data_IF_042230460741
#
_entry.id   IF_042230460741
#
_cell.length_a   1.000
_cell.length_b   1.000
_cell.length_c   1.000
_cell.angle_alpha   90.00
_cell.angle_beta   90.00
_cell.angle_gamma   90.00
#
_symmetry.space_group_name_H-M   'P 1'
#
loop_
_entity.id
_entity.type
_entity.pdbx_description
1 polymer ?
#
# COMPACT_ATOMS: atom_id res chain seq x y z
N UNK A 1 28.68 -1.55 11.91
CA UNK A 1 29.19 -0.76 13.30
C UNK A 1 27.58 -0.89 13.70
N UNK A 2 27.40 -1.59 15.14
CA UNK A 2 26.10 -1.68 15.91
C UNK A 2 26.10 -0.09 16.34
N UNK A 3 24.48 0.50 15.71
CA UNK A 3 24.33 1.41 16.91
C UNK A 3 23.51 1.56 18.02
N UNK A 4 24.11 2.16 18.87
CA UNK A 4 23.08 2.23 20.11
C UNK A 4 22.01 1.92 20.45
N UNK A 5 21.35 0.81 20.59
CA UNK A 5 19.84 1.04 21.10
C UNK A 5 19.34 2.37 21.96
N UNK A 6 20.10 2.78 22.36
CA UNK A 6 19.57 4.35 22.76
C UNK A 6 19.79 5.47 21.82
N UNK A 7 20.87 5.80 21.04
CA UNK A 7 20.13 6.56 19.78
C UNK A 7 19.68 6.35 18.59
N UNK A 8 18.66 4.93 18.55
CA UNK A 8 18.35 4.38 18.12
C UNK A 8 16.28 4.62 18.31
N UNK A 9 16.15 4.46 19.27
CA UNK A 9 15.21 5.33 20.48
C UNK A 9 14.97 6.66 20.29
N UNK A 10 16.11 7.28 20.36
CA UNK A 10 16.13 9.15 20.42
C UNK A 10 15.57 9.26 19.13
N UNK A 11 16.15 8.83 17.95
CA UNK A 11 16.03 8.81 16.61
C UNK A 11 14.38 8.59 16.15
N UNK A 12 13.94 7.45 16.38
CA UNK A 12 12.37 7.02 16.27
C UNK A 12 11.73 8.03 17.43
N UNK A 13 11.70 8.69 18.47
CA UNK A 13 11.03 9.52 18.96
C UNK A 13 11.01 11.00 18.03
N UNK A 14 12.29 11.27 17.94
CA UNK A 14 12.26 12.30 17.47
C UNK A 14 11.17 12.54 16.15
N UNK A 15 11.39 11.27 15.67
CA UNK A 15 10.54 10.86 14.04
C UNK A 15 8.73 11.37 14.39
N UNK A 16 8.62 10.36 15.59
CA UNK A 16 6.63 10.40 15.88
C UNK A 16 6.60 11.82 16.87
N UNK A 17 7.00 12.58 16.96
CA UNK A 17 7.10 13.93 18.00
C UNK A 17 5.95 14.84 16.84
N UNK A 18 6.72 15.02 15.93
CA UNK A 18 5.40 15.93 14.88
C UNK A 18 4.24 15.25 14.58
N UNK A 19 4.14 13.98 14.81
CA UNK A 19 2.69 12.96 14.28
C UNK A 19 1.88 13.00 15.37
N UNK A 20 2.78 12.90 16.60
CA UNK A 20 1.83 12.48 17.93
C UNK A 20 1.60 13.95 18.35
N UNK A 21 1.54 15.14 17.51
CA UNK A 21 1.16 16.64 18.29
C UNK A 21 0.21 16.84 17.01
N UNK A 22 -0.15 16.30 15.87
CA UNK A 22 -0.77 16.91 14.99
C UNK A 22 -1.98 16.72 15.56
N UNK A 23 -3.09 17.99 14.88
CA UNK A 23 -4.09 17.91 15.61
C UNK A 23 -4.73 16.75 14.98
N UNK A 24 -5.38 16.14 13.31
CA UNK A 24 -5.83 15.28 13.03
C UNK A 24 -4.88 14.21 12.25
N UNK A 25 -4.70 12.88 13.05
CA UNK A 25 -3.83 12.43 12.40
C UNK A 25 -4.67 10.80 11.43
N UNK A 26 -3.94 10.45 10.17
CA UNK A 26 -4.37 9.27 9.95
C UNK A 26 -3.23 8.61 9.62
N UNK A 27 -3.50 7.15 10.07
CA UNK A 27 -2.52 6.01 10.39
C UNK A 27 -3.15 5.29 9.47
N UNK A 28 -2.22 4.97 7.79
CA UNK A 28 -1.94 4.49 6.85
C UNK A 28 -1.58 3.54 7.08
N UNK A 29 -2.10 2.10 6.72
CA UNK A 29 -1.02 0.93 6.82
C UNK A 29 -1.42 -0.45 5.77
N UNK A 30 -0.49 -0.58 4.84
CA UNK A 30 -0.42 -2.01 4.40
C UNK A 30 -0.63 -2.98 5.29
N UNK A 31 -0.74 -4.18 4.32
CA UNK A 31 -1.65 -5.27 5.50
C UNK A 31 -0.43 -6.43 4.60
N UNK A 32 -0.14 -7.08 3.88
CA UNK A 32 0.75 -8.06 3.59
C UNK A 32 2.03 -7.35 3.85
N UNK A 33 2.75 -8.62 4.64
CA UNK A 33 3.93 -7.68 4.39
C UNK A 33 4.50 -6.95 5.78
N UNK A 34 3.43 -6.05 6.32
CA UNK A 34 3.81 -5.30 6.87
C UNK A 34 2.65 -5.71 7.76
N UNK A 35 1.41 -5.17 8.25
CA UNK A 35 0.90 -6.19 9.43
C UNK A 35 0.89 -7.68 10.37
N UNK A 36 1.07 -8.11 8.65
CA UNK A 36 0.82 -9.68 8.76
C UNK A 36 2.10 -10.24 7.83
N UNK A 37 2.91 -11.53 8.49
CA UNK A 37 3.95 -11.51 7.98
C UNK A 37 3.74 -12.46 6.37
N UNK A 38 4.12 -12.19 5.50
CA UNK A 38 4.19 -12.79 4.22
C UNK A 38 4.26 -14.38 4.63
N UNK A 39 3.16 -15.29 3.96
CA UNK A 39 2.83 -16.43 4.35
C UNK A 39 1.89 -17.08 2.74
N UNK A 40 2.20 -18.68 2.37
CA UNK A 40 1.86 -19.27 1.46
C UNK A 40 0.55 -19.33 1.09
N UNK A 41 -0.36 -19.25 1.77
CA UNK A 41 -1.44 -19.47 1.68
C UNK A 41 -2.40 -17.69 1.98
N UNK A 42 -2.67 -17.25 1.17
CA UNK A 42 -3.13 -15.64 1.16
C UNK A 42 -3.94 -15.23 2.22
N UNK A 43 -4.92 -16.21 1.57
CA UNK A 43 -6.49 -15.65 2.79
C UNK A 43 -6.21 -16.11 4.58
N UNK A 44 -5.22 -16.66 5.01
CA UNK A 44 -4.96 -17.12 6.43
C UNK A 44 -4.02 -15.76 6.73
N UNK A 45 -3.45 -15.30 6.08
CA UNK A 45 -2.62 -13.59 6.78
C UNK A 45 -3.52 -13.44 7.53
N UNK A 46 -2.70 -12.96 8.70
CA UNK A 46 -3.00 -12.47 10.22
C UNK A 46 -2.36 -11.43 10.66
N UNK A 47 -2.55 -9.93 11.02
CA UNK A 47 -1.74 -9.19 11.82
C UNK A 47 -1.22 -9.64 12.93
N UNK A 48 -0.21 -9.47 13.02
CA UNK A 48 0.37 -9.56 14.72
C UNK A 48 -0.46 -9.32 15.60
N UNK A 49 -0.42 -10.17 16.68
CA UNK A 49 -0.77 -9.89 18.25
C UNK A 49 -0.74 -7.79 18.29
N UNK A 50 0.25 -7.85 18.52
CA UNK A 50 1.26 -6.66 18.76
C UNK A 50 0.60 -5.63 17.97
N UNK A 51 0.48 -5.77 17.00
CA UNK A 51 -0.48 -4.90 15.60
C UNK A 51 -1.49 -4.70 16.25
N UNK A 52 -2.58 -5.69 16.48
CA UNK A 52 -3.60 -5.31 16.52
C UNK A 52 -3.81 -4.72 18.03
N UNK A 53 -3.22 -4.79 18.82
CA UNK A 53 -2.98 -4.09 20.14
C UNK A 53 -2.88 -2.62 19.76
N UNK A 54 -1.44 -2.37 19.08
CA UNK A 54 -1.07 -1.24 18.88
C UNK A 54 -2.37 -0.23 17.74
N UNK A 55 -3.11 -1.42 17.11
CA UNK A 55 -4.15 -0.46 16.01
C UNK A 55 -5.40 -0.01 17.03
N UNK A 56 -5.58 -0.93 18.09
CA UNK A 56 -6.96 -0.82 18.42
C UNK A 56 -6.38 0.83 19.30
N UNK A 57 -5.30 0.26 20.09
CA UNK A 57 -5.00 1.69 20.98
C UNK A 57 -5.11 3.21 20.01
N UNK A 58 -4.33 2.78 18.73
CA UNK A 58 -4.71 4.34 18.10
C UNK A 58 -5.54 4.50 17.71
N UNK A 59 -6.70 3.59 17.06
CA UNK A 59 -8.24 3.96 16.88
C UNK A 59 -9.24 4.67 18.07
N UNK A 60 -8.82 4.06 19.47
CA UNK A 60 -9.59 4.45 20.65
C UNK A 60 -8.93 6.17 20.65
N UNK A 61 -7.66 6.75 19.99
CA UNK A 61 -7.72 7.71 20.41
C UNK A 61 -8.26 9.22 19.66
N UNK A 62 -8.88 10.03 20.29
CA UNK A 62 -9.43 11.42 19.30
C UNK A 62 -8.44 11.78 18.60
N UNK A 63 -9.56 12.09 17.45
CA UNK A 63 -8.86 12.85 15.87
C UNK A 63 -7.20 11.93 15.92
N UNK A 64 -7.86 10.32 15.47
CA UNK A 64 -6.95 9.63 15.13
C UNK A 64 -7.47 8.53 14.58
N UNK A 65 -7.50 8.16 13.25
CA UNK A 65 -7.90 8.01 12.18
C UNK A 65 -7.24 6.45 11.71
N UNK A 66 -7.32 5.43 11.81
CA UNK A 66 -6.78 3.91 11.15
C UNK A 66 -7.09 3.52 10.21
N UNK A 67 -6.28 3.23 9.29
CA UNK A 67 -7.22 2.88 7.72
C UNK A 67 -5.88 1.68 7.32
N UNK A 68 -6.35 0.32 6.81
CA UNK A 68 -5.73 -0.54 5.75
C UNK A 68 -6.03 -0.03 4.33
N UNK A 69 -4.54 0.03 3.44
CA UNK A 69 -4.87 0.21 2.10
C UNK A 69 -3.90 -0.84 1.60
N UNK A 70 -4.42 -1.63 1.16
CA UNK A 70 -3.91 -2.80 0.09
C UNK A 70 -4.21 -2.92 -1.39
N UNK A 71 -3.66 -3.81 -1.87
CA UNK A 71 -3.74 -4.35 -3.12
C UNK A 71 -5.00 -5.29 -3.30
N UNK A 72 -4.84 -5.99 -2.20
CA UNK A 72 -6.76 -6.51 -2.03
C UNK A 72 -7.60 -6.50 -2.39
N UNK A 73 -8.10 -6.94 -2.70
CA UNK A 73 -10.08 -6.36 -2.94
C UNK A 73 -10.37 -6.11 -1.75
N UNK A 74 -11.54 -5.18 -1.36
CA UNK A 74 -12.40 -5.00 -0.52
C UNK A 74 -12.35 -5.99 0.50
N UNK A 75 -13.21 -7.19 -0.18
CA UNK A 75 -13.97 -8.40 0.39
C UNK A 75 -12.91 -8.73 0.86
N UNK A 76 -11.76 -9.56 0.89
CA UNK A 76 -10.44 -10.46 1.11
C UNK A 76 -10.11 -9.47 2.09
N UNK A 77 -9.16 -8.69 1.99
CA UNK A 77 -9.03 -7.05 3.31
C UNK A 77 -9.68 -7.40 4.80
N UNK A 78 -10.95 -7.56 4.54
CA UNK A 78 -12.24 -7.34 5.28
C UNK A 78 -12.05 -9.25 6.34
N UNK A 79 -11.80 -10.28 5.37
CA UNK A 79 -11.60 -11.35 5.83
C UNK A 79 -10.25 -11.12 7.05
N UNK A 80 -9.46 -11.02 6.09
CA UNK A 80 -7.99 -11.06 6.76
C UNK A 80 -7.92 -10.48 7.61
N UNK A 81 -8.31 -8.97 7.77
CA UNK A 81 -8.10 -7.80 9.00
C UNK A 81 -9.36 -8.42 9.70
N UNK A 82 -9.89 -9.16 9.72
CA UNK A 82 -10.91 -9.49 10.62
C UNK A 82 -12.24 -8.41 10.82
N UNK A 83 -11.87 -7.95 10.23
CA UNK A 83 -12.75 -6.29 9.92
C UNK A 83 -14.32 -6.61 9.93
N UNK A 84 -14.94 -5.92 11.16
CA UNK A 84 -16.32 -5.81 11.64
C UNK A 84 -17.12 -4.29 11.09
N UNK A 85 -18.40 -5.12 10.82
CA UNK A 85 -19.01 -3.69 10.18
C UNK A 85 -19.32 -2.17 11.46
N UNK A 86 -19.16 -2.54 12.58
CA UNK A 86 -19.03 -1.87 13.85
C UNK A 86 -17.34 -1.51 14.00
N UNK A 87 -16.88 -1.66 13.26
CA UNK A 87 -15.20 -1.16 13.12
C UNK A 87 -14.93 0.46 13.22
N UNK A 88 -14.44 1.06 14.20
CA UNK A 88 -13.39 2.56 13.35
C UNK A 88 -12.64 2.44 12.78
N UNK A 89 -11.95 0.98 12.15
CA UNK A 89 -10.67 1.23 10.99
C UNK A 89 -11.45 1.39 9.29
N UNK A 90 -10.62 2.49 9.05
CA UNK A 90 -11.16 2.38 7.27
C UNK A 90 -10.60 1.29 6.33
N UNK A 91 -10.88 1.15 5.10
CA UNK A 91 -10.15 0.22 4.30
C UNK A 91 -10.23 0.87 2.94
N UNK A 92 -8.86 0.88 2.19
CA UNK A 92 -8.72 0.94 0.67
C UNK A 92 -8.17 -0.61 0.18
N UNK A 93 -9.07 -0.83 -0.20
CA UNK A 93 -8.75 -2.42 -1.11
C UNK A 93 -8.09 -2.06 -2.45
N UNK A 94 -7.75 -3.12 -3.33
CA UNK A 94 -7.84 -3.13 -4.37
C UNK A 94 -6.69 -1.52 -5.31
N UNK A 95 -6.02 -1.56 -4.20
CA UNK A 95 -5.24 -0.09 -4.48
C UNK A 95 -5.69 1.09 -4.58
N UNK A 96 -6.81 1.08 -3.86
CA UNK A 96 -7.52 2.34 -3.58
C UNK A 96 -8.99 2.45 -4.75
N UNK A 97 -9.20 1.23 -5.07
CA UNK A 97 -9.99 1.50 -6.26
C UNK A 97 -12.00 1.26 -5.46
N UNK A 98 -11.80 0.43 -4.22
CA UNK A 98 -13.23 -0.04 -3.05
C UNK A 98 -12.43 0.74 -1.80
N UNK A 99 -13.24 1.26 -1.32
CA UNK A 99 -13.14 1.87 0.16
C UNK A 99 -14.36 1.42 0.76
N UNK A 100 -14.21 1.34 2.09
CA UNK A 100 -15.24 0.99 3.55
C UNK A 100 -15.04 2.12 4.35
N UNK A 101 -15.93 2.84 4.75
CA UNK A 101 -16.03 4.07 5.93
C UNK A 101 -16.71 3.59 7.10
N UNK A 102 -16.37 3.48 8.32
CA UNK A 102 -17.34 3.33 9.39
C UNK A 102 -18.00 4.36 9.83
N UNK A 103 -19.59 3.75 10.19
CA UNK A 103 -20.98 4.09 10.14
C UNK A 103 -20.73 5.73 11.06
N UNK A 104 -21.42 6.49 10.12
CA UNK A 104 -21.22 7.62 10.42
C UNK A 104 -20.43 8.53 9.96
N UNK A 105 -18.91 7.69 9.41
CA UNK A 105 -18.40 8.87 8.05
C UNK A 105 -19.22 9.71 6.93
N UNK A 106 -18.85 10.47 6.36
CA UNK A 106 -19.77 10.70 4.95
C UNK A 106 -19.63 9.87 3.79
N UNK A 107 -20.27 8.43 4.40
CA UNK A 107 -20.04 7.93 3.38
C UNK A 107 -20.97 7.98 1.98
N UNK A 108 -20.43 8.10 0.24
CA UNK A 108 -20.77 7.56 -0.43
C UNK A 108 -19.97 7.98 -1.80
N UNK A 109 -18.35 8.27 -1.71
CA UNK A 109 -17.79 8.33 -2.56
C UNK A 109 -16.79 6.77 -2.55
N UNK A 110 -17.69 6.36 -3.42
CA UNK A 110 -16.87 5.22 -4.37
C UNK A 110 -15.95 6.13 -5.18
N UNK A 111 -14.85 7.10 -4.34
CA UNK A 111 -13.90 7.29 -5.94
C UNK A 111 -12.95 5.99 -6.60
N UNK A 112 -14.11 5.09 -7.12
CA UNK A 112 -13.78 4.72 -8.55
C UNK A 112 -12.85 5.99 -8.99
N UNK A 113 -11.50 5.63 -9.16
CA UNK A 113 -10.47 6.57 -9.86
C UNK A 113 -10.96 6.54 -11.28
N UNK A 114 -11.24 7.75 -12.27
CA UNK A 114 -11.67 7.66 -13.12
C UNK A 114 -11.26 6.82 -14.25
N UNK A 115 -12.38 6.05 -14.41
CA UNK A 115 -12.10 5.26 -15.28
C UNK A 115 -12.11 6.12 -16.75
N UNK A 116 -11.33 7.02 -16.98
CA UNK A 116 -11.40 7.21 -18.34
C UNK A 116 -10.82 6.53 -19.33
N UNK A 117 -11.78 5.39 -19.17
CA UNK A 117 -12.04 4.11 -20.03
C UNK A 117 -11.96 5.03 -21.35
N UNK A 118 -10.59 5.04 -21.70
CA UNK A 118 -10.58 4.96 -23.23
C UNK A 118 -10.76 3.30 -23.59
N UNK A 119 -11.31 3.55 -24.27
CA UNK A 119 -12.83 2.10 -25.23
C UNK A 119 -11.61 1.17 -25.61
N UNK A 120 -10.56 0.68 -24.41
CA UNK A 120 -9.42 -0.01 -24.70
C UNK A 120 -10.52 -1.26 -24.00
N UNK A 121 -10.06 -2.68 -25.08
CA UNK A 121 -10.43 -3.92 -24.72
C UNK A 121 -9.30 -4.57 -24.35
N UNK A 122 -9.79 -4.84 -22.67
CA UNK A 122 -8.65 -4.81 -22.06
C UNK A 122 -8.53 -6.61 -22.14
N UNK A 123 -9.23 -7.42 -22.47
CA UNK A 123 -9.54 -8.64 -22.47
C UNK A 123 -8.75 -9.09 -23.92
N UNK A 124 -9.10 -8.20 -25.22
CA UNK A 124 -8.09 -8.08 -26.20
C UNK A 124 -6.76 -8.03 -25.98
N UNK A 125 -6.22 -6.91 -24.88
CA UNK A 125 -4.97 -6.56 -24.94
C UNK A 125 -4.31 -7.28 -24.52
N UNK A 126 -5.20 -8.36 -23.16
CA UNK A 126 -4.42 -9.18 -22.06
C UNK A 126 -3.84 -9.91 -23.15
N UNK A 127 -4.96 -10.94 -24.10
CA UNK A 127 -4.40 -11.79 -24.93
C UNK A 127 -3.63 -11.83 -26.38
N UNK A 128 -3.16 -10.86 -26.60
CA UNK A 128 -1.85 -10.44 -27.01
C UNK A 128 -0.45 -10.48 -26.56
N UNK A 129 -0.96 -9.69 -25.23
CA UNK A 129 0.24 -9.32 -24.27
C UNK A 129 0.68 -10.86 -24.12
N UNK A 130 -0.10 -12.08 -23.99
CA UNK A 130 -0.13 -13.80 -23.62
C UNK A 130 0.66 -13.91 -25.31
N UNK A 131 0.12 -13.42 -26.32
CA UNK A 131 0.70 -14.07 -27.44
C UNK A 131 2.48 -13.39 -27.56
N UNK A 132 2.42 -12.40 -27.74
CA UNK A 132 3.90 -11.52 -27.61
C UNK A 132 4.94 -12.63 -26.31
N UNK A 133 4.23 -12.74 -24.80
CA UNK A 133 5.70 -13.30 -24.36
C UNK A 133 5.61 -15.06 -24.33
N UNK A 134 4.76 -15.83 -25.56
CA UNK A 134 4.33 -17.25 -25.27
C UNK A 134 5.83 -17.94 -26.26
N UNK A 135 6.68 -16.84 -27.09
CA UNK A 135 7.77 -17.27 -27.69
C UNK A 135 9.00 -16.95 -27.27
N UNK A 136 8.92 -16.37 -25.53
CA UNK A 136 9.72 -16.21 -24.66
C UNK A 136 10.03 -16.86 -23.29
N UNK A 137 10.88 -17.67 -23.40
CA UNK A 137 11.37 -18.75 -22.59
C UNK A 137 11.36 -18.00 -20.96
N UNK A 138 10.59 -18.41 -19.94
CA UNK A 138 10.35 -18.00 -18.60
C UNK A 138 9.64 -16.73 -18.20
N UNK A 139 9.00 -15.63 -19.47
CA UNK A 139 8.33 -15.06 -19.08
C UNK A 139 6.64 -15.08 -19.10
N UNK A 140 5.73 -14.69 -18.51
CA UNK A 140 4.43 -15.10 -18.48
C UNK A 140 3.82 -13.64 -18.01
N UNK A 141 2.27 -13.79 -18.27
CA UNK A 141 1.49 -12.80 -18.06
C UNK A 141 0.60 -13.06 -16.95
N UNK A 142 0.46 -12.70 -15.91
CA UNK A 142 -0.37 -12.77 -14.85
C UNK A 142 -2.11 -11.78 -14.88
N UNK A 143 -3.16 -12.15 -15.51
CA UNK A 143 -3.98 -11.35 -15.46
C UNK A 143 -4.70 -10.74 -14.53
N UNK A 144 -5.02 -9.51 -14.77
CA UNK A 144 -5.55 -8.92 -13.19
C UNK A 144 -6.93 -8.34 -13.65
N UNK A 145 -7.77 -7.96 -12.82
CA UNK A 145 -8.78 -7.45 -12.87
C UNK A 145 -9.16 -5.94 -13.64
N UNK A 146 -7.95 -5.51 -13.31
CA UNK A 146 -7.78 -3.57 -14.07
C UNK A 146 -6.54 -3.92 -15.13
N UNK A 147 -6.06 -4.91 -15.17
CA UNK A 147 -5.22 -4.89 -16.20
C UNK A 147 -4.22 -6.35 -16.32
N UNK A 148 -2.41 -6.29 -16.25
CA UNK A 148 -2.04 -7.83 -16.26
C UNK A 148 -0.29 -6.94 -15.71
N UNK A 149 0.43 -8.28 -15.02
CA UNK A 149 1.82 -8.35 -14.88
C UNK A 149 2.42 -8.99 -15.88
N UNK A 150 3.52 -8.20 -16.80
CA UNK A 150 4.57 -8.81 -16.88
C UNK A 150 5.71 -9.94 -15.83
N UNK A 151 6.17 -11.19 -15.66
CA UNK A 151 6.67 -11.70 -14.73
C UNK A 151 7.90 -11.63 -15.69
N UNK A 152 9.19 -11.64 -15.45
CA UNK A 152 10.22 -12.09 -16.22
C UNK A 152 11.77 -12.69 -15.51
N UNK A 153 11.46 -13.21 -14.13
CA UNK A 153 12.17 -13.80 -13.20
C UNK A 153 12.95 -14.85 -13.49
N UNK A 154 12.33 -15.25 -14.21
CA UNK A 154 12.92 -17.39 -14.87
C UNK A 154 13.65 -16.40 -16.20
N UNK A 155 13.34 -15.80 -17.26
CA UNK A 155 13.86 -15.30 -18.07
C UNK A 155 15.70 -15.09 -17.84
N UNK A 156 16.23 -15.34 -19.09
CA UNK A 156 17.32 -14.72 -19.23
C UNK A 156 17.41 -12.62 -19.36
N UNK A 157 18.57 -12.26 -18.76
CA UNK A 157 18.49 -10.91 -19.25
C UNK A 157 18.13 -10.44 -20.28
N UNK A 158 18.58 -11.04 -21.49
CA UNK A 158 18.04 -10.52 -23.13
C UNK A 158 16.50 -10.91 -23.47
N UNK A 159 15.87 -11.88 -22.67
CA UNK A 159 14.51 -12.22 -23.22
C UNK A 159 13.82 -11.29 -22.61
N UNK A 160 14.21 -10.87 -21.05
CA UNK A 160 13.57 -10.29 -19.99
C UNK A 160 13.27 -8.62 -20.49
N UNK A 161 14.52 -8.36 -21.02
CA UNK A 161 14.63 -6.88 -22.05
C UNK A 161 13.77 -6.77 -22.79
N UNK A 162 13.39 -7.99 -23.95
CA UNK A 162 12.45 -8.21 -24.68
C UNK A 162 11.04 -8.11 -24.65
N UNK A 163 10.97 -9.07 -23.77
CA UNK A 163 9.50 -8.98 -23.64
C UNK A 163 8.94 -7.85 -22.49
N UNK A 164 9.83 -6.70 -21.80
CA UNK A 164 9.39 -5.45 -21.67
C UNK A 164 9.35 -4.47 -22.87
N UNK A 165 10.16 -4.43 -23.93
CA UNK A 165 10.17 -3.27 -24.53
C UNK A 165 9.02 -3.88 -25.39
N UNK A 166 8.92 -5.14 -25.93
CA UNK A 166 7.87 -5.49 -26.78
C UNK A 166 5.80 -5.35 -26.14
N UNK A 167 6.08 -5.65 -24.84
CA UNK A 167 4.91 -5.06 -23.91
C UNK A 167 4.58 -3.40 -23.84
N UNK A 168 5.65 -3.31 -23.73
CA UNK A 168 5.51 -1.57 -23.48
C UNK A 168 4.85 -0.88 -24.53
N UNK A 169 5.70 -1.60 -25.91
CA UNK A 169 5.33 -0.98 -27.41
C UNK A 169 3.44 -1.12 -27.04
N UNK A 170 3.46 -2.66 -26.96
CA UNK A 170 1.73 -3.03 -26.86
C UNK A 170 0.68 -1.79 -26.47
N UNK A 171 1.23 -1.68 -25.13
CA UNK A 171 0.78 -0.69 -24.12
C UNK A 171 0.61 0.64 -24.57
N UNK A 172 1.20 1.15 -24.85
CA UNK A 172 2.45 2.69 -25.40
C UNK A 172 1.09 2.79 -27.17
N UNK A 173 0.92 2.08 -27.46
CA UNK A 173 -0.36 1.55 -28.88
C UNK A 173 -1.65 1.75 -28.46
N UNK A 174 -2.24 0.94 -27.14
CA UNK A 174 -3.42 0.23 -27.30
C UNK A 174 -4.08 1.08 -25.90
N UNK A 175 -2.96 1.23 -25.19
CA UNK A 175 -3.88 1.83 -24.25
C UNK A 175 -2.53 2.80 -23.01
N UNK A 176 -2.64 3.94 -24.22
CA UNK A 176 -1.37 4.78 -23.47
C UNK A 176 -1.72 5.69 -22.42
N UNK A 177 -3.46 5.62 -21.85
CA UNK A 177 -3.94 5.97 -20.46
C UNK A 177 -3.25 4.50 -19.12
N UNK A 178 -3.24 3.77 -19.51
CA UNK A 178 -2.60 2.72 -18.46
C UNK A 178 -1.67 3.37 -17.79
N UNK A 179 -1.64 3.10 -16.41
CA UNK A 179 -0.60 3.39 -15.36
C UNK A 179 0.56 2.18 -15.87
N UNK A 180 1.61 2.76 -15.72
CA UNK A 180 2.57 1.37 -15.71
C UNK A 180 3.12 1.57 -14.38
N UNK A 181 3.96 0.16 -14.28
CA UNK A 181 4.81 0.07 -12.31
C UNK A 181 5.80 -1.02 -12.86
N UNK A 182 7.12 -0.51 -12.34
CA UNK A 182 8.11 -1.79 -12.62
C UNK A 182 8.25 -1.83 -11.11
N UNK A 183 8.36 -3.27 -10.75
CA UNK A 183 9.14 -3.74 -9.88
C UNK A 183 10.37 -4.59 -10.32
N UNK A 184 11.11 -5.59 -9.27
CA UNK A 184 11.97 -6.34 -9.30
C UNK A 184 11.30 -7.23 -10.49
N UNK A 185 11.67 -7.86 -11.87
CA UNK A 185 11.98 -8.93 -13.05
C UNK A 185 10.15 -8.56 -12.94
N UNK A 186 9.35 -7.56 -12.50
CA UNK A 186 8.23 -7.43 -12.89
C UNK A 186 7.58 -6.25 -13.50
N UNK A 187 6.76 -6.10 -14.93
CA UNK A 187 6.08 -4.92 -15.12
C UNK A 187 4.77 -4.80 -15.61
N UNK A 188 3.93 -4.34 -14.37
CA UNK A 188 2.88 -3.93 -14.38
C UNK A 188 2.33 -2.57 -15.03
N UNK A 189 0.97 -3.19 -15.76
CA UNK A 189 0.20 -2.06 -16.46
C UNK A 189 -1.60 -2.13 -15.71
N UNK A 190 -1.88 -0.99 -15.67
CA UNK A 190 -3.50 -1.30 -15.05
C UNK A 190 -4.46 -0.21 -15.72
N UNK A 191 -5.68 -0.35 -16.02
CA UNK A 191 -6.68 0.70 -16.19
C UNK A 191 -6.55 1.91 -15.71
N UNK A 192 -7.07 1.40 -14.19
CA UNK A 192 -6.87 2.25 -12.95
C UNK A 192 -5.53 3.02 -12.73
N UNK A 193 -5.98 4.32 -12.67
CA UNK A 193 -4.73 5.24 -11.95
C UNK A 193 -4.86 5.09 -10.50
N UNK A 194 -5.75 4.41 -10.10
CA UNK A 194 -5.85 4.13 -8.70
C UNK A 194 -4.07 3.24 -8.04
N UNK A 195 -3.92 4.01 -6.81
CA UNK A 195 -2.88 3.58 -6.25
C UNK A 195 -2.61 3.91 -4.52
N UNK A 196 -1.89 3.34 -3.82
CA UNK A 196 -1.82 3.97 -2.22
C UNK A 196 -1.58 4.88 -2.74
N UNK A 197 -1.26 5.80 -3.24
CA UNK A 197 -0.59 7.20 -3.08
C UNK A 197 -2.39 8.03 -3.11
N UNK A 198 -2.74 7.81 -4.12
CA UNK A 198 -4.42 7.90 -4.59
C UNK A 198 -5.43 7.56 -3.04
N UNK A 199 -5.37 6.85 -2.55
CA UNK A 199 -5.97 6.14 -1.40
C UNK A 199 -5.80 6.54 -0.14
N UNK A 200 -4.46 7.53 -0.02
CA UNK A 200 -4.33 7.57 1.19
C UNK A 200 -4.37 9.31 0.88
N UNK A 201 -4.44 9.88 -0.15
CA UNK A 201 -4.75 11.28 -0.34
C UNK A 201 -6.37 11.16 -0.33
N UNK A 202 -7.19 10.63 -0.52
CA UNK A 202 -8.51 10.39 -0.66
C UNK A 202 -9.06 10.10 0.83
N UNK A 203 -8.36 9.45 1.31
CA UNK A 203 -8.42 9.23 3.04
C UNK A 203 -8.26 10.60 3.54
N UNK A 204 -6.97 11.28 3.08
CA UNK A 204 -6.38 12.42 3.90
C UNK A 204 -7.86 13.74 4.21
N UNK A 205 -8.02 13.43 2.72
CA UNK A 205 -9.38 14.65 2.24
C UNK A 205 -10.57 14.41 3.07
N UNK A 206 -11.16 13.01 3.21
CA UNK A 206 -12.69 12.43 3.85
C UNK A 206 -12.24 12.74 5.13
N UNK A 207 -10.91 12.51 6.09
CA UNK A 207 -10.64 12.38 7.51
C UNK A 207 -10.32 13.92 7.81
N UNK A 208 -9.96 14.55 7.07
CA UNK A 208 -9.52 15.80 7.40
C UNK A 208 -7.99 15.69 7.98
N UNK A 209 -6.95 14.81 7.94
CA UNK A 209 -6.13 14.74 8.64
C UNK A 209 -5.05 15.08 8.28
N UNK A 210 -4.16 15.96 9.19
CA UNK A 210 -3.38 17.16 9.12
C UNK A 210 -2.12 16.62 8.93
N UNK A 211 -1.76 14.98 9.18
CA UNK A 211 -0.49 14.53 9.04
C UNK A 211 -0.91 13.09 8.50
N UNK A 212 -0.11 12.46 8.03
CA UNK A 212 0.06 10.68 7.64
C UNK A 212 1.11 10.33 8.61
N UNK A 213 0.76 9.06 8.85
CA UNK A 213 2.08 8.22 9.02
C UNK A 213 1.43 6.67 7.85
N UNK A 214 2.23 6.68 6.97
CA UNK A 214 2.12 5.01 6.42
C UNK A 214 3.32 4.24 6.36
N UNK A 215 2.92 3.35 6.21
CA UNK A 215 3.78 2.05 6.65
C UNK A 215 3.38 1.09 5.51
N UNK A 216 4.64 0.46 4.81
CA UNK A 216 4.65 -0.20 3.86
C UNK A 216 5.60 -1.38 3.24
N UNK A 217 5.25 -2.31 2.94
CA UNK A 217 6.97 -2.90 2.17
C UNK A 217 7.00 -3.42 0.99
N UNK A 218 6.06 -3.25 0.14
CA UNK A 218 6.55 -3.61 -1.41
C UNK A 218 6.31 -2.16 -2.08
N UNK A 219 6.97 -2.63 -3.49
CA UNK A 219 6.98 -1.26 -4.77
C UNK A 219 6.05 -0.09 -4.93
N UNK A 220 4.60 -1.39 -4.00
CA UNK A 220 3.60 0.25 -4.79
C UNK A 220 3.52 0.83 -3.24
N UNK A 221 3.53 0.78 -2.02
CA UNK A 221 4.18 1.67 -0.94
C UNK A 221 4.77 2.74 -1.13
N UNK A 222 6.21 1.96 -2.00
CA UNK A 222 7.28 2.95 -2.70
C UNK A 222 6.62 4.13 -3.28
N UNK A 223 5.39 4.40 -3.99
CA UNK A 223 4.59 4.64 -4.76
C UNK A 223 3.95 6.06 -3.73
N UNK A 224 3.35 5.22 -3.23
CA UNK A 224 3.00 6.43 -1.56
C UNK A 224 3.85 6.96 -0.68
N UNK A 225 4.49 6.14 -0.30
CA UNK A 225 5.50 6.56 0.36
C UNK A 225 6.30 8.29 -0.30
N UNK A 226 6.97 8.34 -1.74
CA UNK A 226 7.63 9.34 -2.50
C UNK A 226 6.73 10.47 -3.03
N UNK A 227 5.09 10.42 -2.76
CA UNK A 227 3.99 11.26 -2.46
C UNK A 227 3.48 11.36 -1.16
N UNK A 228 4.36 11.40 -0.06
CA UNK A 228 4.39 11.85 0.88
C UNK A 228 4.41 13.21 1.41
N UNK A 229 3.51 14.19 2.37
CA UNK A 229 4.32 15.36 2.05
C UNK A 229 4.97 16.18 3.23
N UNK A 230 6.02 16.92 3.15
CA UNK A 230 6.60 16.98 4.72
C UNK A 230 6.32 17.11 5.52
N UNK A 231 5.09 17.04 6.71
CA UNK A 231 4.46 16.70 7.73
C UNK A 231 4.14 15.16 7.91
N UNK A 232 4.45 14.53 7.10
CA UNK A 232 3.92 12.97 7.08
C UNK A 232 5.47 11.87 7.49
N UNK A 233 5.41 10.86 8.18
CA UNK A 233 6.12 9.94 7.76
C UNK A 233 5.98 8.38 7.29
N UNK A 234 6.56 8.27 6.36
CA UNK A 234 6.71 7.17 5.53
C UNK A 234 7.74 6.52 6.28
N UNK A 235 7.27 4.88 6.09
CA UNK A 235 7.67 3.57 7.23
C UNK A 235 8.38 2.88 6.10
N UNK A 236 9.36 2.43 5.46
CA UNK A 236 9.64 1.08 5.28
C UNK A 236 9.51 0.05 5.85
N UNK A 237 9.05 -1.00 5.67
CA UNK A 237 9.02 -2.17 6.44
C UNK A 237 10.16 -3.29 5.22
N UNK A 238 10.85 -4.29 6.43
CA UNK A 238 11.59 -4.75 5.36
C UNK A 238 12.70 -4.43 4.40
N UNK A 239 13.46 -4.91 3.99
CA UNK A 239 14.85 -4.79 2.68
C UNK A 239 14.28 -4.22 1.59
N UNK A 240 15.21 -3.30 0.86
CA UNK A 240 15.22 -2.28 -0.95
C UNK A 240 15.60 -1.52 -0.09
N UNK A 241 15.54 -0.83 -1.60
CA UNK A 241 15.65 0.67 -1.81
C UNK A 241 14.38 1.47 -1.15
N UNK A 242 14.25 2.71 -0.34
CA UNK A 242 13.30 3.53 -0.47
C UNK A 242 13.35 4.35 -0.24
N UNK A 243 12.48 5.83 -0.15
CA UNK A 243 12.17 6.84 -0.07
C UNK A 243 11.99 6.84 1.77
N UNK A 244 11.60 6.37 2.39
CA UNK A 244 10.88 6.32 3.43
C UNK A 244 12.02 6.71 4.38
N UNK A 245 11.42 8.02 5.17
CA UNK A 245 12.05 8.28 6.61
C UNK A 245 12.91 7.48 7.23
N UNK A 246 11.93 6.61 8.03
CA UNK A 246 11.71 5.70 8.72
C UNK A 246 11.98 4.19 8.55
N UNK A 247 12.90 3.21 8.50
CA UNK A 247 12.64 2.10 8.39
C UNK A 247 12.86 0.73 9.35
N UNK A 248 12.17 -0.15 9.49
CA UNK A 248 11.95 -1.69 10.67
C UNK A 248 12.36 -2.85 9.74
N UNK A 249 12.55 -3.70 9.98
CA UNK A 249 13.04 -4.55 9.72
C UNK A 249 11.63 -5.56 9.65
N UNK A 250 10.58 -5.77 10.13
CA UNK A 250 9.91 -6.31 9.69
C UNK A 250 8.17 -6.06 10.57
N UNK A 251 7.38 -6.54 10.35
CA UNK A 251 6.05 -6.34 11.38
C UNK A 251 6.18 -6.58 12.53
N UNK A 252 6.93 -7.06 13.39
CA UNK A 252 6.94 -6.67 14.69
C UNK A 252 8.11 -5.53 15.25
N UNK A 253 8.79 -5.04 14.78
CA UNK A 253 9.66 -3.82 14.51
C UNK A 253 8.07 -2.67 14.53
N UNK A 254 7.77 -2.83 13.26
CA UNK A 254 6.53 -2.06 13.42
C UNK A 254 5.45 -1.75 14.00
N UNK A 255 5.24 -2.99 15.12
CA UNK A 255 4.33 -2.94 16.10
C UNK A 255 4.91 -2.11 17.54
N UNK A 256 5.95 -2.47 17.41
CA UNK A 256 6.54 -1.46 18.12
C UNK A 256 6.58 0.45 18.03
N UNK A 257 6.61 0.46 17.11
CA UNK A 257 7.39 2.07 16.33
C UNK A 257 5.35 2.63 16.73
N UNK A 258 4.22 1.76 16.28
CA UNK A 258 2.83 2.28 16.39
C UNK A 258 2.77 1.95 17.69
N UNK A 259 2.95 1.03 18.90
CA UNK A 259 2.45 1.20 19.98
C UNK A 259 3.50 2.59 21.21
N UNK A 260 4.37 3.14 20.07
CA UNK A 260 5.06 4.16 20.54
C UNK A 260 4.39 5.29 20.37
N UNK A 261 3.83 5.29 19.21
CA UNK A 261 3.32 6.63 18.29
C UNK A 261 1.70 6.92 19.32
N UNK A 262 1.22 5.82 19.81
CA UNK A 262 -0.07 5.62 20.51
C UNK A 262 0.10 6.01 21.80
N UNK A 263 1.17 5.70 22.61
CA UNK A 263 1.71 6.41 23.47
C UNK A 263 2.20 7.87 23.62
N UNK A 264 2.51 8.25 22.41
CA UNK A 264 3.15 9.62 22.40
C UNK A 264 1.85 10.95 22.75
N UNK A 265 1.35 9.99 21.30
CA UNK A 265 -0.55 10.87 21.53
C UNK A 265 -1.00 10.77 22.06
N UNK A 266 -0.97 9.43 23.18
CA UNK A 266 -2.22 9.73 24.63
C UNK A 266 -1.88 10.71 25.70
N UNK A 267 -0.14 10.76 25.85
CA UNK A 267 0.41 11.59 26.62
C UNK A 267 -0.10 13.32 26.42
N UNK A 268 0.26 13.49 24.86
CA UNK A 268 -0.41 15.14 24.46
C UNK A 268 -1.76 15.36 24.95
N UNK A 269 -2.19 14.52 25.35
CA UNK A 269 -3.99 14.92 25.50
C UNK A 269 -4.56 14.70 26.78
N UNK A 270 -3.74 14.49 27.56
CA UNK A 270 -3.66 14.54 29.21
C UNK A 270 -3.35 15.84 29.76
#
# INVERSE_FOLDING_TARGET
>A
MSMDSSEMTTDLTAALEPLAATPVLLVALDFDGTLAPLIDEPMAARALPASKEAIASLAALPDTVVAFVSGRMLADLRVIGEHRDDSPIYLAGSHGAEFWYPTGAAANHVHGGDTDTDDVDADALRADADLIVADIEGAWIEHKALGFALHSRMSTAEDAARATREIDALVVERAPGWRRRTGQDILEFSSSHAGKDVAIAALREETGATAVFFAGDDVTDEDAIAHLSDGDLGVRVGPGESSARLRVADAQELAGVLSTLARMRAARRE
#
